data_IF_888752667701
#
_entry.id   IF_888752667701
#
_cell.length_a   1.000
_cell.length_b   1.000
_cell.length_c   1.000
_cell.angle_alpha   90.00
_cell.angle_beta   90.00
_cell.angle_gamma   90.00
#
_symmetry.space_group_name_H-M   'P 1'
#
loop_
_entity.id
_entity.type
_entity.pdbx_description
1 polymer ?
#
# COMPACT_ATOMS: atom_id res chain seq x y z
N UNK A 1 15.15 26.56 2.84
CA UNK A 1 15.81 27.25 1.13
C UNK A 1 14.72 27.16 -0.06
N UNK A 2 14.98 28.14 -0.20
CA UNK A 2 14.05 28.39 -1.61
C UNK A 2 15.02 28.63 -2.67
N UNK A 3 14.14 27.21 -3.79
CA UNK A 3 14.58 27.27 -4.66
C UNK A 3 14.66 28.28 -5.91
N UNK A 4 15.49 28.86 -6.57
CA UNK A 4 15.31 30.07 -7.65
C UNK A 4 13.75 29.33 -8.48
N UNK A 5 12.95 30.69 -9.01
CA UNK A 5 11.73 29.89 -10.23
C UNK A 5 12.32 29.51 -11.24
N UNK A 6 12.34 27.93 -11.23
CA UNK A 6 12.24 27.28 -12.68
C UNK A 6 11.84 28.03 -14.29
N UNK A 7 10.63 28.99 -14.06
CA UNK A 7 9.58 28.75 -15.02
C UNK A 7 8.89 28.09 -15.34
N UNK A 8 9.19 27.14 -14.67
CA UNK A 8 8.18 25.81 -15.56
C UNK A 8 6.87 25.78 -13.77
N UNK A 9 5.79 25.87 -14.09
CA UNK A 9 4.92 25.63 -13.12
C UNK A 9 4.00 24.37 -13.75
N UNK A 10 4.22 23.93 -12.32
CA UNK A 10 3.32 22.35 -12.90
C UNK A 10 1.48 22.95 -12.89
N UNK A 11 0.63 22.04 -13.07
CA UNK A 11 -0.68 22.11 -12.69
C UNK A 11 -0.78 22.02 -11.06
N UNK A 12 -1.87 23.13 -10.44
CA UNK A 12 -1.63 23.15 -8.87
C UNK A 12 -0.61 24.21 -7.99
N UNK A 13 0.35 24.47 -9.22
CA UNK A 13 0.92 26.20 -8.72
C UNK A 13 2.32 25.91 -8.11
N UNK A 14 2.56 24.57 -8.06
CA UNK A 14 3.96 24.00 -7.94
C UNK A 14 5.40 23.74 -8.54
N UNK A 15 6.47 24.65 -8.43
CA UNK A 15 7.10 24.93 -9.10
C UNK A 15 8.06 23.40 -9.80
N UNK A 16 8.32 22.95 -10.41
CA UNK A 16 8.78 21.55 -10.73
C UNK A 16 10.18 21.43 -9.93
N UNK A 17 10.95 22.66 -9.79
CA UNK A 17 12.48 22.44 -8.80
C UNK A 17 11.82 22.44 -7.57
N UNK A 18 10.96 22.63 -7.20
CA UNK A 18 10.78 22.73 -5.56
C UNK A 18 10.64 20.87 -4.83
N UNK A 19 9.92 20.49 -6.08
CA UNK A 19 9.90 18.68 -6.07
C UNK A 19 11.16 18.02 -5.85
N UNK A 20 12.50 18.51 -6.41
CA UNK A 20 13.70 18.07 -7.25
C UNK A 20 14.14 17.55 -5.28
N UNK A 21 14.20 18.32 -4.03
CA UNK A 21 14.96 18.41 -2.74
C UNK A 21 13.96 17.11 -1.93
N UNK A 22 13.10 16.97 -2.01
CA UNK A 22 12.04 16.16 -1.62
C UNK A 22 12.09 14.48 -1.63
N UNK A 23 11.92 14.47 -3.59
CA UNK A 23 12.56 13.48 -4.10
C UNK A 23 13.59 12.73 -4.33
N UNK A 24 14.74 13.41 -4.13
CA UNK A 24 16.19 13.22 -3.65
C UNK A 24 15.70 12.46 -2.39
N UNK A 25 15.14 13.10 -1.19
CA UNK A 25 15.51 12.83 0.30
C UNK A 25 14.57 11.41 0.05
N UNK A 26 13.43 11.22 -0.50
CA UNK A 26 12.63 9.84 -0.30
C UNK A 26 12.99 8.77 -1.30
N UNK A 27 13.62 8.80 -2.41
CA UNK A 27 14.74 8.15 -3.36
C UNK A 27 15.82 7.71 -2.57
N UNK A 28 16.14 8.21 -1.67
CA UNK A 28 17.60 7.63 -0.66
C UNK A 28 17.35 6.41 -0.20
N UNK A 29 15.89 5.98 0.24
CA UNK A 29 15.75 4.74 0.19
C UNK A 29 16.17 3.42 -0.36
N UNK A 30 16.63 2.73 -0.06
CA UNK A 30 17.26 1.85 -0.92
C UNK A 30 17.62 0.57 -0.20
N UNK A 31 17.64 -0.89 -0.78
CA UNK A 31 18.57 -1.85 -0.11
C UNK A 31 20.19 -1.64 -0.71
N UNK A 32 20.97 -1.98 -0.01
CA UNK A 32 22.96 -2.50 -0.73
C UNK A 32 23.13 -3.35 -0.56
N UNK A 33 23.26 -3.81 -1.54
CA UNK A 33 24.17 -5.49 -2.12
C UNK A 33 25.00 -5.43 -1.18
N UNK A 34 25.63 -6.05 -0.68
CA UNK A 34 26.77 -6.32 0.04
C UNK A 34 27.24 -5.48 1.85
N UNK A 35 25.81 -4.52 1.71
CA UNK A 35 25.94 -3.61 2.92
C UNK A 35 24.48 -3.42 3.50
N UNK A 36 24.49 -2.30 4.07
CA UNK A 36 22.85 -2.06 4.98
C UNK A 36 21.85 -1.76 4.06
N UNK A 37 20.91 -1.34 4.84
CA UNK A 37 19.39 -0.94 3.94
C UNK A 37 18.91 0.76 4.61
N UNK A 38 18.72 1.07 3.49
CA UNK A 38 17.72 2.54 4.22
C UNK A 38 16.00 2.76 3.81
N UNK A 39 15.41 2.11 4.84
CA UNK A 39 14.10 2.30 4.63
C UNK A 39 13.07 3.38 5.21
N UNK A 40 12.62 4.22 4.30
CA UNK A 40 12.06 5.78 4.87
C UNK A 40 10.26 4.77 4.40
N UNK A 41 9.35 5.30 6.00
CA UNK A 41 8.14 5.07 5.15
C UNK A 41 7.44 6.55 5.82
N UNK A 42 6.68 7.07 4.65
CA UNK A 42 6.67 8.44 4.74
C UNK A 42 5.02 8.72 5.05
N UNK A 43 3.93 9.62 5.63
CA UNK A 43 3.19 9.54 5.52
C UNK A 43 2.52 10.79 4.18
N UNK A 44 1.69 10.97 3.06
CA UNK A 44 1.41 11.49 2.27
C UNK A 44 -0.31 12.24 2.87
N UNK A 45 -0.61 13.28 2.73
CA UNK A 45 -1.55 13.99 2.77
C UNK A 45 -2.48 13.59 1.34
N UNK A 46 -3.65 13.23 1.37
CA UNK A 46 -4.77 13.12 -0.01
C UNK A 46 -5.93 13.49 0.33
N UNK A 47 -6.82 14.07 -1.29
CA UNK A 47 -8.33 14.40 -0.83
C UNK A 47 -8.70 15.93 0.25
N UNK A 48 -7.11 16.52 0.41
CA UNK A 48 -6.80 17.61 1.46
C UNK A 48 -7.79 18.58 0.47
N UNK A 49 -8.17 18.51 -0.86
CA UNK A 49 -9.15 19.91 -1.96
C UNK A 49 -7.44 20.63 -2.25
N UNK A 50 -6.56 20.67 -2.14
CA UNK A 50 -5.75 21.30 -2.74
C UNK A 50 -4.83 20.56 -3.70
N UNK A 51 -5.29 21.34 -5.25
CA UNK A 51 -4.13 20.70 -6.18
C UNK A 51 -2.93 20.35 -6.01
N UNK A 52 -2.33 21.43 -5.36
CA UNK A 52 -0.65 21.27 -4.69
C UNK A 52 -0.52 19.81 -4.27
N UNK A 53 -1.53 19.25 -3.13
CA UNK A 53 -0.82 18.06 -2.76
C UNK A 53 -1.24 17.09 -3.56
N UNK A 54 -2.39 17.06 -4.52
CA UNK A 54 -2.62 15.61 -5.65
C UNK A 54 -1.72 15.89 -5.97
N UNK A 55 -0.50 17.28 -6.53
CA UNK A 55 0.36 17.05 -7.43
C UNK A 55 1.49 16.26 -7.08
N UNK A 56 2.24 16.97 -5.99
CA UNK A 56 3.00 16.87 -5.06
C UNK A 56 3.11 14.68 -4.65
N UNK A 57 1.87 14.20 -4.24
CA UNK A 57 1.02 12.90 -3.77
C UNK A 57 1.83 11.93 -5.65
N UNK A 58 1.33 12.70 -6.70
CA UNK A 58 1.68 11.46 -8.44
C UNK A 58 2.82 12.03 -8.29
N UNK A 59 3.49 12.69 -7.92
CA UNK A 59 5.01 12.77 -8.17
C UNK A 59 5.51 12.09 -7.42
N UNK A 60 5.26 11.55 -6.43
CA UNK A 60 5.66 10.90 -4.89
C UNK A 60 5.22 9.37 -5.13
N UNK A 61 4.25 9.39 -6.07
CA UNK A 61 4.32 7.81 -6.04
C UNK A 61 5.16 6.80 -7.39
N UNK A 62 5.64 7.60 -8.56
CA UNK A 62 6.70 6.96 -9.32
C UNK A 62 7.91 6.87 -8.03
N UNK A 63 8.06 7.70 -7.11
CA UNK A 63 9.49 7.50 -6.28
C UNK A 63 9.59 5.91 -5.21
N UNK A 64 8.11 5.75 -4.56
CA UNK A 64 8.27 4.86 -4.17
C UNK A 64 7.96 3.69 -4.28
N UNK A 65 7.89 2.66 -3.59
CA UNK A 65 7.55 0.45 -3.87
C UNK A 65 6.68 0.21 -3.42
N UNK A 66 6.04 0.95 -2.09
CA UNK A 66 5.20 0.26 -1.20
C UNK A 66 4.63 1.85 -0.66
N UNK A 67 3.23 1.53 -1.11
CA UNK A 67 1.85 2.12 -0.56
C UNK A 67 0.89 1.54 0.43
N UNK A 68 0.26 2.25 0.98
CA UNK A 68 -0.37 1.71 2.51
C UNK A 68 -1.30 2.60 2.39
N UNK A 69 -2.48 2.78 1.47
CA UNK A 69 -3.67 3.67 1.41
C UNK A 69 -4.85 3.41 3.00
N UNK A 70 -5.58 4.77 3.23
CA UNK A 70 -6.13 4.71 4.62
C UNK A 70 -7.27 5.13 3.95
N UNK A 71 -8.65 5.34 3.86
CA UNK A 71 -9.69 4.88 3.77
C UNK A 71 -10.27 5.80 4.67
N UNK A 72 -10.82 6.94 4.46
CA UNK A 72 -11.89 7.63 5.28
C UNK A 72 -12.89 7.49 5.44
N UNK A 73 -13.75 6.78 4.65
CA UNK A 73 -15.31 6.53 5.36
C UNK A 73 -14.90 4.84 6.11
N UNK A 74 -14.32 4.19 6.36
CA UNK A 74 -13.50 2.97 7.19
C UNK A 74 -13.26 3.95 8.59
N UNK A 75 -13.15 4.81 8.54
CA UNK A 75 -12.30 5.86 9.57
C UNK A 75 -13.50 6.41 10.16
N UNK A 76 -14.14 7.09 9.54
CA UNK A 76 -15.39 7.51 9.92
C UNK A 76 -16.65 6.71 10.75
N UNK A 77 -16.78 5.62 10.29
CA UNK A 77 -17.51 4.32 10.72
C UNK A 77 -16.44 3.51 12.11
N UNK A 78 -15.67 3.94 12.27
CA UNK A 78 -14.84 3.68 13.41
C UNK A 78 -14.20 2.06 13.29
N UNK A 79 -13.90 1.84 12.16
CA UNK A 79 -13.41 0.27 12.07
C UNK A 79 -12.04 0.73 11.52
N UNK A 80 -11.27 -0.16 12.56
CA UNK A 80 -9.48 0.05 12.37
C UNK A 80 -8.99 -1.23 12.54
N UNK A 81 -7.46 -1.91 11.70
CA UNK A 81 -7.10 -0.53 11.06
C UNK A 81 -7.99 0.32 9.88
N UNK A 82 -8.02 1.10 9.64
CA UNK A 82 -8.89 1.96 8.19
C UNK A 82 -8.02 1.74 6.86
N UNK A 83 -7.72 0.24 6.95
CA UNK A 83 -6.54 0.13 6.05
C UNK A 83 -7.79 0.04 4.25
N UNK A 84 -7.09 0.80 3.27
CA UNK A 84 -7.70 0.02 1.82
C UNK A 84 -7.12 -1.27 1.34
N UNK A 85 -6.81 -2.29 1.61
CA UNK A 85 -6.47 -3.26 1.42
C UNK A 85 -5.91 -3.60 -0.04
N UNK A 86 -6.96 -3.36 -0.74
CA UNK A 86 -7.47 -3.66 -2.26
C UNK A 86 -6.05 -2.63 -2.68
N UNK A 87 -6.15 -1.59 -2.51
CA UNK A 87 -6.04 -0.49 -3.17
C UNK A 87 -4.32 -0.43 -2.57
N UNK A 88 -3.95 -1.10 -1.84
CA UNK A 88 -2.70 -0.78 -1.18
C UNK A 88 -1.96 -2.14 -1.44
N UNK A 89 -0.13 -1.99 -1.55
CA UNK A 89 0.81 -2.86 -2.53
C UNK A 89 2.20 -2.47 -2.18
N UNK A 90 3.16 -3.48 -2.59
CA UNK A 90 4.39 -3.77 -2.58
C UNK A 90 4.69 -3.97 -3.99
N UNK A 91 5.78 -3.18 -4.58
CA UNK A 91 5.94 -3.84 -5.37
C UNK A 91 7.43 -5.11 -5.55
N UNK A 92 7.40 -5.82 -5.83
CA UNK A 92 8.03 -6.98 -6.35
C UNK A 92 7.83 -7.95 -4.92
N UNK A 93 6.78 -7.84 -4.40
CA UNK A 93 6.42 -8.93 -3.03
C UNK A 93 6.72 -10.05 -3.16
N UNK A 94 7.13 -10.59 -3.97
CA UNK A 94 7.48 -12.07 -4.37
C UNK A 94 9.25 -12.08 -4.22
N UNK A 95 9.68 -10.81 -3.78
CA UNK A 95 11.49 -10.79 -2.79
C UNK A 95 11.30 -10.92 -1.43
N UNK A 96 9.60 -10.53 -1.03
CA UNK A 96 9.98 -10.25 0.50
C UNK A 96 8.92 -11.71 1.19
N UNK A 97 8.24 -12.38 0.47
CA UNK A 97 7.76 -13.61 0.98
C UNK A 97 8.40 -14.93 0.45
N UNK A 98 7.78 -15.87 1.06
CA UNK A 98 8.36 -17.70 0.90
C UNK A 98 7.12 -17.70 -0.32
N UNK A 99 7.51 -18.63 -1.59
CA UNK A 99 6.42 -18.92 -3.04
C UNK A 99 4.92 -19.05 -2.18
N UNK A 100 5.30 -19.90 -0.81
CA UNK A 100 4.28 -20.59 -0.73
C UNK A 100 3.20 -19.70 0.01
N UNK A 101 3.46 -18.98 1.29
CA UNK A 101 3.01 -17.44 1.29
C UNK A 101 2.47 -17.04 0.61
N UNK A 102 3.43 -15.99 -0.67
CA UNK A 102 2.66 -15.41 -2.31
C UNK A 102 1.59 -15.97 -2.23
N UNK A 103 1.51 -17.14 -2.85
CA UNK A 103 0.55 -17.90 -3.12
C UNK A 103 -0.66 -17.75 -2.26
N UNK A 104 -1.17 -17.83 -1.38
CA UNK A 104 -1.73 -17.52 0.11
C UNK A 104 -2.39 -16.14 -0.25
N UNK A 105 -1.32 -15.13 -0.03
CA UNK A 105 -1.41 -14.05 0.09
C UNK A 105 -2.44 -13.19 -1.24
N UNK A 106 -1.90 -14.27 -2.48
CA UNK A 106 -2.92 -13.63 -3.58
C UNK A 106 -4.21 -14.34 -3.69
N UNK A 107 -4.42 -15.74 -3.07
CA UNK A 107 -5.60 -15.69 -3.02
C UNK A 107 -6.25 -15.29 -1.97
N UNK A 108 -6.33 -14.45 -0.94
CA UNK A 108 -6.75 -13.70 0.35
C UNK A 108 -7.17 -12.60 -0.55
N UNK A 109 -6.51 -12.10 -1.47
CA UNK A 109 -6.40 -10.69 -2.29
C UNK A 109 -7.26 -10.75 -3.48
N UNK A 110 -7.68 -11.69 -3.74
CA UNK A 110 -8.89 -12.43 -4.89
C UNK A 110 -10.06 -12.34 -4.22
N UNK A 111 -10.13 -12.64 -3.01
CA UNK A 111 -11.37 -12.69 -2.34
C UNK A 111 -11.41 -11.62 -1.66
N UNK A 112 -10.94 -10.88 -1.04
CA UNK A 112 -11.11 -9.37 -1.08
C UNK A 112 -11.64 -8.57 -1.56
N UNK A 113 -10.82 -8.54 -2.89
CA UNK A 113 -11.27 -7.72 -4.10
C UNK A 113 -13.00 -7.96 -4.66
N UNK A 114 -13.04 -8.94 -4.57
CA UNK A 114 -14.65 -9.54 -5.15
C UNK A 114 -15.46 -8.99 -4.18
N UNK A 115 -15.21 -8.68 -2.77
CA UNK A 115 -16.20 -7.89 -1.62
C UNK A 115 -16.00 -6.05 -1.67
N UNK A 116 -17.13 -5.58 -1.03
CA UNK A 116 -16.56 -4.37 -1.19
C UNK A 116 -15.64 -3.65 0.44
N UNK A 117 -15.40 -2.77 -0.13
CA UNK A 117 -14.07 -2.47 0.58
C UNK A 117 -14.07 -2.74 2.10
N UNK A 118 -15.70 -2.03 2.96
CA UNK A 118 -16.04 -2.83 4.25
C UNK A 118 -16.06 -4.12 4.54
N UNK A 119 -16.48 -4.79 3.65
CA UNK A 119 -16.67 -5.62 3.72
C UNK A 119 -15.81 -7.04 4.03
N UNK A 120 -14.37 -6.50 3.27
CA UNK A 120 -13.18 -6.74 2.97
C UNK A 120 -12.71 -6.54 4.42
N UNK A 121 -12.54 -5.54 4.48
CA UNK A 121 -11.85 -5.28 5.73
C UNK A 121 -12.29 -5.48 6.87
N UNK A 122 -13.34 -6.03 7.06
CA UNK A 122 -14.53 -6.46 8.30
C UNK A 122 -14.21 -7.95 8.20
N UNK A 123 -14.08 -8.67 7.09
CA UNK A 123 -13.67 -10.38 6.79
C UNK A 123 -12.62 -10.09 7.27
N UNK A 124 -11.42 -9.58 6.97
CA UNK A 124 -10.45 -9.77 7.11
C UNK A 124 -9.63 -9.92 8.62
N UNK A 125 -10.13 -8.73 9.74
CA UNK A 125 -10.34 -8.53 11.03
C UNK A 125 -11.04 -9.24 11.91
N UNK A 126 -12.48 -9.97 10.89
CA UNK A 126 -12.54 -11.45 12.17
C UNK A 126 -11.72 -12.59 11.89
N UNK A 127 -11.34 -12.78 10.61
CA UNK A 127 -10.73 -13.80 10.59
C UNK A 127 -9.48 -13.80 11.43
N UNK A 128 -8.17 -12.41 11.28
CA UNK A 128 -7.55 -12.46 11.83
C UNK A 128 -7.15 -12.49 13.26
N UNK A 129 -8.80 -12.16 14.38
CA UNK A 129 -8.88 -12.13 15.36
C UNK A 129 -8.99 -13.48 16.02
N UNK A 130 -9.31 -14.47 14.89
CA UNK A 130 -9.78 -15.84 15.23
C UNK A 130 -8.63 -16.44 15.30
N UNK A 131 -7.49 -16.09 15.08
CA UNK A 131 -5.76 -16.48 15.04
C UNK A 131 -4.91 -15.59 16.46
N UNK A 132 -3.74 -16.05 16.52
CA UNK A 132 -2.99 -15.70 17.15
C UNK A 132 -1.53 -15.20 16.73
N UNK A 133 -1.43 -15.78 15.46
CA UNK A 133 -0.13 -15.29 14.56
C UNK A 133 -0.77 -15.75 12.80
N UNK A 134 -0.09 -14.35 12.23
CA UNK A 134 -0.92 -14.73 10.57
C UNK A 134 -0.27 -15.76 9.81
N UNK A 135 0.62 -16.97 10.51
CA UNK A 135 1.24 -17.62 9.86
C UNK A 135 -0.18 -18.99 10.21
N UNK A 136 -1.00 -18.55 11.21
CA UNK A 136 -2.37 -19.54 11.63
C UNK A 136 -2.90 -19.06 10.52
N UNK A 137 -3.56 -17.76 10.44
CA UNK A 137 -4.20 -17.02 9.62
C UNK A 137 -4.12 -17.82 8.30
N UNK A 138 -3.17 -17.54 7.77
CA UNK A 138 -2.30 -18.06 5.74
C UNK A 138 -2.79 -19.56 5.98
N UNK A 139 -2.72 -19.98 7.05
CA UNK A 139 -2.84 -21.89 6.81
C UNK A 139 -4.18 -22.19 6.97
N UNK A 140 -4.85 -21.00 7.74
CA UNK A 140 -6.46 -21.01 7.59
C UNK A 140 -7.56 -20.75 6.58
N UNK A 141 -6.80 -19.97 5.88
CA UNK A 141 -7.22 -19.24 3.93
C UNK A 141 -6.71 -20.04 3.03
N UNK A 142 -5.41 -21.03 3.26
CA UNK A 142 -5.31 -21.90 2.57
C UNK A 142 -6.46 -23.36 2.56
N UNK A 143 -6.75 -23.29 3.85
CA UNK A 143 -7.86 -24.69 4.14
C UNK A 143 -8.79 -24.45 3.22
N UNK A 144 -9.78 -23.29 3.74
CA UNK A 144 -10.99 -23.03 2.95
C UNK A 144 -11.11 -22.26 1.89
N UNK A 145 -9.78 -22.09 1.30
CA UNK A 145 -10.24 -21.56 -0.22
C UNK A 145 -9.85 -23.39 -1.29
N UNK A 146 -9.40 -24.53 -0.84
CA UNK A 146 -8.92 -25.22 -1.11
C UNK A 146 -10.10 -26.59 -1.34
N UNK A 147 -11.20 -26.31 -0.55
CA UNK A 147 -12.40 -26.75 -0.21
C UNK A 147 -13.72 -26.28 -1.46
N UNK A 148 -13.12 -25.25 -2.04
CA UNK A 148 -13.84 -24.40 -2.51
C UNK A 148 -13.10 -24.86 -4.90
N UNK A 149 -11.88 -25.26 -5.18
CA UNK A 149 -11.89 -25.86 -6.03
C UNK A 149 -11.68 -27.54 -6.50
N UNK A 150 -12.63 -27.78 -6.56
CA UNK A 150 -12.97 -29.11 -6.58
C UNK A 150 -14.50 -29.24 -7.94
N UNK A 151 -14.18 -28.58 -8.84
CA UNK A 151 -14.76 -29.23 -10.04
C UNK A 151 -14.66 -27.87 -11.23
N UNK A 152 -13.55 -28.16 -11.88
CA UNK A 152 -13.20 -27.81 -13.78
C UNK A 152 -12.00 -28.20 -14.07
N UNK A 153 -11.92 -29.81 -14.98
CA UNK A 153 -10.99 -30.41 -15.39
C UNK A 153 -10.55 -29.57 -16.50
#
# INVERSE_FOLDING_TARGET
MAAPASGRILSGGVDSTALYPPKKFFGAARNIEGGGSLTILATALVETGSRMDEVIFEEFKGTGNMELKLDRRLADKRVFPAVDVDSSGTRKEELLMTPEELKIVWKLRRVLHALDQQQAIELLLTKLRDTKTNTEFLMQIQKTTASGSGEED
#
